data_IF_738916842183
#
_entry.id   IF_738916842183
#
_cell.length_a   1.000
_cell.length_b   1.000
_cell.length_c   1.000
_cell.angle_alpha   90.00
_cell.angle_beta   90.00
_cell.angle_gamma   90.00
#
_symmetry.space_group_name_H-M   'P 1'
#
loop_
_entity.id
_entity.type
_entity.pdbx_description
1 polymer ?
#
# COMPACT_ATOMS: atom_id res chain seq x y z
N UNK A 1 11.62 -16.18 26.89
CA UNK A 1 11.31 -14.74 26.29
C UNK A 1 9.86 -14.28 26.51
N UNK A 2 9.36 -13.76 27.14
CA UNK A 2 7.67 -13.19 27.64
C UNK A 2 7.06 -12.31 26.70
N UNK A 3 6.21 -13.22 25.66
CA UNK A 3 5.30 -12.78 25.18
C UNK A 3 4.00 -11.66 25.75
N UNK A 4 4.30 -10.71 26.03
CA UNK A 4 3.67 -9.72 26.57
C UNK A 4 2.36 -9.24 25.18
N UNK A 5 1.71 -10.14 25.58
CA UNK A 5 0.22 -9.82 24.63
C UNK A 5 -0.27 -8.89 24.46
N UNK A 6 -0.62 -8.35 23.56
CA UNK A 6 -1.19 -6.54 23.69
C UNK A 6 -2.66 -6.65 23.93
N UNK A 7 -2.54 -5.98 24.56
CA UNK A 7 -3.80 -5.55 24.92
C UNK A 7 -5.21 -6.22 23.83
N UNK A 8 -6.21 -6.37 24.37
CA UNK A 8 -7.57 -6.70 22.96
C UNK A 8 -7.97 -4.83 22.41
N UNK A 9 -7.92 -4.57 23.02
CA UNK A 9 -8.48 -3.38 22.99
C UNK A 9 -7.53 -2.48 22.33
N UNK A 10 -5.70 -2.70 22.20
CA UNK A 10 -4.80 -1.99 21.51
C UNK A 10 -4.93 -2.84 20.17
N UNK A 11 -5.19 -4.23 20.56
CA UNK A 11 -5.66 -4.79 19.13
C UNK A 11 -6.66 -4.88 18.12
N UNK A 12 -7.47 -4.14 18.68
CA UNK A 12 -8.98 -4.30 18.16
C UNK A 12 -8.58 -2.68 17.26
N UNK A 13 -8.23 -1.32 18.09
CA UNK A 13 -7.92 -0.28 17.68
C UNK A 13 -7.08 -0.54 16.64
N UNK A 14 -6.02 -0.90 16.55
CA UNK A 14 -5.09 -1.09 15.51
C UNK A 14 -5.77 -1.54 13.87
N UNK A 15 -6.72 -2.59 14.53
CA UNK A 15 -6.91 -3.87 13.17
C UNK A 15 -7.94 -2.43 12.70
N UNK A 16 -9.25 -1.88 13.19
CA UNK A 16 -9.86 -0.61 13.18
C UNK A 16 -9.31 0.08 11.89
N UNK A 17 -8.36 0.74 13.11
CA UNK A 17 -7.72 2.27 12.37
C UNK A 17 -6.67 1.75 11.00
N UNK A 18 -6.24 0.41 10.88
CA UNK A 18 -5.27 -0.01 9.59
C UNK A 18 -6.49 -0.59 8.14
N UNK A 19 -7.51 -1.17 8.50
CA UNK A 19 -8.87 -1.04 7.79
C UNK A 19 -9.44 -0.22 7.88
N UNK A 20 -9.77 0.93 8.17
CA UNK A 20 -10.25 2.39 8.00
C UNK A 20 -8.92 2.99 7.07
N UNK A 21 -7.83 3.17 7.17
CA UNK A 21 -6.79 3.94 6.20
C UNK A 21 -6.94 2.93 4.88
N UNK A 22 -7.27 1.66 4.79
CA UNK A 22 -7.12 1.02 3.79
C UNK A 22 -7.97 1.23 2.86
N UNK A 23 -9.53 1.49 3.60
CA UNK A 23 -11.06 2.08 2.85
C UNK A 23 -10.54 2.85 2.27
N UNK A 24 -10.49 4.03 2.89
CA UNK A 24 -10.18 5.74 2.77
C UNK A 24 -9.04 5.47 1.39
N UNK A 25 -7.61 4.81 1.59
CA UNK A 25 -6.82 4.75 0.55
C UNK A 25 -7.72 4.10 -0.85
N UNK A 26 -8.48 3.39 -0.99
CA UNK A 26 -8.83 2.51 -1.94
C UNK A 26 -9.98 3.61 -2.79
N UNK A 27 -10.86 4.56 -1.57
CA UNK A 27 -11.82 5.68 -1.70
C UNK A 27 -10.99 6.66 -3.07
N UNK A 28 -9.80 7.00 -2.29
CA UNK A 28 -8.93 7.63 -2.78
C UNK A 28 -8.77 7.10 -4.42
N UNK A 29 -8.19 6.40 -4.17
CA UNK A 29 -7.50 5.40 -5.64
C UNK A 29 -8.74 5.34 -7.13
N UNK A 30 -9.66 5.06 -6.29
CA UNK A 30 -10.65 5.03 -7.33
C UNK A 30 -11.05 6.63 -7.81
N UNK A 31 -11.06 7.10 -6.82
CA UNK A 31 -11.34 8.96 -7.52
C UNK A 31 -10.58 9.33 -8.42
N UNK A 32 -9.41 9.03 -8.46
CA UNK A 32 -7.55 8.98 -9.29
C UNK A 32 -7.88 8.64 -10.61
N UNK A 33 -8.25 7.53 -10.46
CA UNK A 33 -8.77 6.32 -11.56
C UNK A 33 -9.87 6.74 -12.48
N UNK A 34 -10.95 7.01 -11.81
CA UNK A 34 -11.71 7.98 -12.45
C UNK A 34 -11.44 9.00 -13.15
N UNK A 35 -10.86 9.62 -12.69
CA UNK A 35 -10.03 11.01 -13.17
C UNK A 35 -9.04 10.92 -14.46
N UNK A 36 -8.41 9.98 -14.25
CA UNK A 36 -7.08 9.77 -15.15
C UNK A 36 -7.87 9.00 -16.50
N UNK A 37 -8.72 7.99 -15.96
CA UNK A 37 -9.10 6.84 -17.29
C UNK A 37 -10.09 7.37 -17.81
N UNK A 38 -10.92 8.51 -17.59
CA UNK A 38 -12.03 9.04 -18.22
C UNK A 38 -11.59 10.56 -18.68
N UNK A 39 -10.19 11.12 -18.55
CA UNK A 39 -9.71 12.39 -18.94
C UNK A 39 -10.29 13.28 -17.98
N UNK A 40 -10.71 13.60 -16.91
CA UNK A 40 -11.91 14.53 -16.41
C UNK A 40 -10.64 15.16 -15.90
N UNK A 41 -11.19 16.69 -16.05
CA UNK A 41 -10.19 17.98 -15.46
C UNK A 41 -9.90 17.67 -14.21
N UNK A 42 -8.22 17.84 -13.58
CA UNK A 42 -7.84 17.63 -12.44
C UNK A 42 -7.89 18.13 -11.22
N UNK A 43 -8.73 19.38 -11.30
CA UNK A 43 -9.42 19.93 -10.23
C UNK A 43 -10.44 19.12 -9.64
N UNK A 44 -11.20 18.40 -10.62
CA UNK A 44 -12.50 17.71 -9.69
C UNK A 44 -11.93 16.19 -9.05
N UNK A 45 -11.03 15.29 -9.09
CA UNK A 45 -10.44 14.66 -8.65
C UNK A 45 -8.85 15.23 -8.07
N UNK A 46 -8.69 16.22 -7.31
CA UNK A 46 -7.37 16.63 -6.50
C UNK A 46 -7.73 15.97 -5.23
N UNK A 47 -9.04 16.13 -5.24
CA UNK A 47 -9.46 15.79 -3.56
C UNK A 47 -8.84 14.15 -3.15
N UNK A 48 -9.40 13.35 -3.86
CA UNK A 48 -8.89 12.08 -4.06
C UNK A 48 -7.65 11.88 -4.03
N UNK A 49 -6.93 12.51 -5.14
CA UNK A 49 -5.60 12.28 -4.94
C UNK A 49 -4.93 12.25 -3.71
N UNK A 50 -5.39 13.78 -3.06
CA UNK A 50 -4.58 13.82 -1.99
C UNK A 50 -5.21 12.77 -0.52
N UNK A 51 -6.05 12.62 -0.84
CA UNK A 51 -6.28 11.19 0.12
C UNK A 51 -6.17 9.69 0.13
N UNK A 52 -5.59 9.57 -1.51
CA UNK A 52 -4.94 8.42 -1.65
C UNK A 52 -3.57 8.71 -1.53
N UNK A 53 -2.63 9.69 -1.57
CA UNK A 53 -1.20 10.10 -1.39
C UNK A 53 -1.18 9.93 0.74
N UNK A 54 -1.69 11.06 1.18
CA UNK A 54 -1.67 10.80 2.47
C UNK A 54 -2.38 9.66 3.32
N UNK A 55 -3.33 8.68 2.80
CA UNK A 55 -3.47 7.58 3.86
C UNK A 55 -2.73 6.21 3.57
N UNK A 56 -1.96 6.62 1.49
CA UNK A 56 -1.33 5.32 1.23
C UNK A 56 0.25 5.65 2.12
N UNK A 57 0.33 6.91 2.23
CA UNK A 57 1.92 7.28 3.05
C UNK A 57 1.83 6.95 4.62
N UNK A 58 0.79 6.78 5.13
CA UNK A 58 0.40 6.61 6.16
C UNK A 58 -0.01 4.76 6.47
N UNK A 59 -0.07 4.52 5.84
CA UNK A 59 0.15 3.24 5.41
C UNK A 59 1.28 2.81 5.55
N UNK A 60 2.60 3.05 4.47
CA UNK A 60 3.96 2.73 4.36
C UNK A 60 4.47 2.65 5.74
N UNK A 61 4.25 4.10 6.25
CA UNK A 61 4.82 4.21 7.60
C UNK A 61 4.72 3.55 8.66
N UNK A 62 3.39 3.30 8.63
CA UNK A 62 2.99 2.39 9.59
C UNK A 62 3.69 1.04 9.64
N UNK A 63 3.72 0.59 8.26
CA UNK A 63 4.13 -0.59 8.56
C UNK A 63 5.93 -0.79 8.50
N UNK A 64 6.86 0.29 7.82
CA UNK A 64 7.86 0.41 8.13
C UNK A 64 8.22 0.53 9.89
N UNK A 65 7.51 1.71 10.22
CA UNK A 65 7.72 1.57 12.02
C UNK A 65 7.31 0.27 12.64
N UNK A 66 6.66 -0.68 12.15
CA UNK A 66 6.16 -1.98 12.40
C UNK A 66 7.64 -2.88 12.69
N UNK A 67 7.89 -2.83 11.45
CA UNK A 67 9.21 -3.82 11.16
C UNK A 67 9.68 -3.65 9.88
N UNK A 68 11.11 -2.86 10.38
CA UNK A 68 11.64 -2.55 8.90
C UNK A 68 12.46 -3.14 7.88
N UNK A 69 11.74 -4.96 8.23
CA UNK A 69 12.14 -6.25 7.34
C UNK A 69 11.19 -6.26 6.25
N UNK A 70 10.13 -4.70 6.41
CA UNK A 70 8.90 -4.67 5.43
C UNK A 70 9.65 -4.40 3.77
N UNK A 71 10.35 -3.37 3.88
CA UNK A 71 11.50 -3.10 3.17
C UNK A 71 11.93 -3.74 1.78
N UNK A 72 12.56 -4.82 2.87
CA UNK A 72 12.91 -6.14 1.92
C UNK A 72 12.51 -7.79 1.96
N UNK A 73 10.72 -7.65 2.08
CA UNK A 73 9.88 -8.41 1.95
C UNK A 73 9.15 -7.85 0.76
N UNK A 74 8.70 -9.22 -0.29
CA UNK A 74 8.13 -8.56 -1.86
C UNK A 74 6.89 -7.74 -1.29
N UNK A 75 6.03 -7.63 -0.01
CA UNK A 75 4.97 -6.55 -0.36
C UNK A 75 4.92 -4.98 0.02
N UNK A 76 6.62 -4.99 0.70
CA UNK A 76 7.06 -3.77 0.31
C UNK A 76 8.21 -2.93 -1.14
N UNK A 77 8.71 -4.22 -1.12
CA UNK A 77 9.54 -3.79 -2.52
C UNK A 77 8.37 -3.67 -3.28
N UNK A 78 7.17 -4.65 -3.52
CA UNK A 78 5.72 -3.77 -4.43
C UNK A 78 5.31 -2.70 -3.92
N UNK A 79 5.39 -2.45 -3.16
CA UNK A 79 5.36 -0.95 -2.69
C UNK A 79 5.37 0.33 -3.36
N UNK A 80 7.12 0.05 -3.04
CA UNK A 80 8.23 0.94 -3.63
C UNK A 80 8.14 1.14 -4.97
N UNK A 81 7.88 -0.13 -5.80
CA UNK A 81 8.02 -0.12 -6.68
C UNK A 81 6.92 0.38 -7.73
N UNK A 82 5.83 0.55 -6.63
CA UNK A 82 4.44 1.24 -6.91
C UNK A 82 4.55 2.75 -6.98
N UNK A 83 5.11 3.18 -6.31
CA UNK A 83 6.01 4.80 -6.02
C UNK A 83 6.75 5.24 -7.13
N UNK A 84 7.81 4.71 -7.53
CA UNK A 84 8.51 4.93 -9.02
C UNK A 84 7.64 4.49 -9.65
N UNK A 85 6.72 4.06 -9.95
CA UNK A 85 5.77 4.25 -11.11
C UNK A 85 4.85 5.43 -11.09
N UNK A 86 4.63 5.44 -9.76
CA UNK A 86 3.46 6.84 -9.43
C UNK A 86 4.37 8.25 -9.97
N UNK A 87 6.16 8.19 -9.99
CA UNK A 87 6.70 9.21 -9.87
C UNK A 87 7.04 9.24 -11.28
N UNK A 88 6.85 8.04 -12.48
CA UNK A 88 6.97 8.21 -13.54
C UNK A 88 5.84 9.15 -14.61
N UNK A 89 4.42 9.59 -13.57
CA UNK A 89 3.83 10.23 -14.22
C UNK A 89 3.98 12.05 -14.70
N UNK A 90 5.67 12.36 -14.32
CA UNK A 90 5.84 13.44 -14.82
C UNK A 90 6.42 13.24 -15.87
N UNK A 91 7.65 12.24 -16.23
CA UNK A 91 8.23 12.34 -17.57
C UNK A 91 7.11 11.49 -18.64
N UNK A 92 6.55 10.69 -18.15
CA UNK A 92 5.64 9.93 -18.93
C UNK A 92 4.31 10.19 -18.50
N UNK A 93 3.87 11.71 -18.75
CA UNK A 93 2.76 12.04 -18.86
C UNK A 93 1.48 11.80 -19.31
N UNK A 94 1.93 10.88 -20.78
CA UNK A 94 1.27 10.17 -21.54
C UNK A 94 0.76 9.11 -21.47
N UNK A 95 1.51 8.41 -20.50
CA UNK A 95 0.98 6.88 -20.19
C UNK A 95 0.86 6.80 -18.76
N UNK A 96 -0.17 7.81 -18.65
CA UNK A 96 -0.70 8.15 -16.82
C UNK A 96 -1.76 6.72 -16.83
N UNK A 97 -2.65 6.45 -17.96
CA UNK A 97 -4.06 6.10 -17.62
C UNK A 97 -3.22 3.90 -17.52
N UNK A 98 -1.58 3.58 -18.58
CA UNK A 98 -1.23 3.01 -18.53
C UNK A 98 -0.30 2.11 -16.97
N UNK A 99 0.52 3.39 -16.82
CA UNK A 99 0.75 3.59 -15.18
C UNK A 99 0.42 3.17 -14.40
N UNK A 100 -1.15 3.69 -14.30
CA UNK A 100 -2.46 3.41 -12.89
C UNK A 100 -2.68 2.37 -13.44
N UNK A 101 -2.83 1.67 -14.43
CA UNK A 101 -3.40 0.03 -14.48
C UNK A 101 -2.29 -0.67 -14.12
N UNK A 102 -1.22 -0.71 -14.18
CA UNK A 102 -0.05 -1.54 -13.80
C UNK A 102 0.13 -1.38 -12.17
N UNK A 103 -0.07 -0.16 -11.63
CA UNK A 103 0.21 -0.24 -9.71
C UNK A 103 -1.12 -0.65 -9.50
N UNK A 104 -2.10 -0.60 -10.19
CA UNK A 104 -3.40 -1.49 -9.62
C UNK A 104 -3.53 -2.38 -9.59
N UNK A 105 -2.89 -3.61 -10.38
CA UNK A 105 -2.28 -4.88 -10.92
C UNK A 105 -1.68 -5.50 -9.99
N UNK A 106 -0.60 -4.60 -9.75
CA UNK A 106 0.71 -4.75 -8.85
C UNK A 106 -0.03 -4.41 -7.39
N UNK A 107 -0.62 -4.10 -6.82
CA UNK A 107 -1.65 -3.71 -5.83
C UNK A 107 -2.73 -4.96 -5.73
N UNK A 108 -3.08 -5.58 -6.46
CA UNK A 108 -3.95 -6.92 -6.66
C UNK A 108 -3.12 -8.06 -6.07
N UNK A 109 -2.03 -7.63 -6.56
CA UNK A 109 -1.06 -9.08 -6.15
C UNK A 109 -0.74 -9.19 -4.99
N UNK A 110 0.03 -7.66 -4.47
CA UNK A 110 0.45 -7.60 -3.21
C UNK A 110 -0.85 -8.34 -2.11
N UNK A 111 -2.39 -7.64 -2.09
CA UNK A 111 -3.12 -7.61 -1.50
C UNK A 111 -3.83 -9.07 -1.18
N UNK A 112 -4.26 -9.99 -2.41
CA UNK A 112 -4.10 -11.10 -2.44
C UNK A 112 -3.53 -12.04 -2.49
N UNK A 113 -2.24 -11.91 -3.03
CA UNK A 113 -1.45 -12.81 -2.80
C UNK A 113 -0.63 -13.96 -1.68
N UNK A 114 -0.83 -15.09 -1.76
CA UNK A 114 -0.34 -15.96 -0.79
C UNK A 114 0.14 -15.28 0.21
N UNK A 115 0.52 -15.53 1.42
CA UNK A 115 1.11 -15.22 2.47
C UNK A 115 2.62 -15.56 2.37
N UNK A 116 3.10 -16.59 1.74
CA UNK A 116 4.10 -17.19 1.39
C UNK A 116 5.03 -16.50 0.46
N UNK A 117 4.50 -15.57 -0.54
CA UNK A 117 4.73 -14.68 -1.64
C UNK A 117 4.94 -13.30 -1.17
N UNK A 118 4.20 -12.74 0.09
CA UNK A 118 3.99 -11.47 0.60
C UNK A 118 4.99 -11.43 1.66
N UNK A 119 5.19 -12.61 2.06
CA UNK A 119 6.93 -12.68 3.23
C UNK A 119 8.10 -13.03 2.69
N UNK A 120 8.25 -13.00 1.36
CA UNK A 120 9.09 -13.63 0.65
C UNK A 120 10.15 -12.38 0.62
N UNK A 121 11.52 -12.77 1.33
CA UNK A 121 12.78 -11.45 1.30
C UNK A 121 13.31 -11.75 0.15
N UNK A 122 13.39 -10.63 -0.78
CA UNK A 122 14.11 -10.38 -1.62
C UNK A 122 15.54 -10.92 -1.79
N UNK A 123 15.87 -10.67 -0.62
CA UNK A 123 17.58 -10.22 -0.05
C UNK A 123 17.64 -11.83 0.25
N UNK A 124 17.00 -12.06 1.73
CA UNK A 124 17.42 -13.71 2.04
C UNK A 124 17.02 -14.96 1.06
N UNK A 125 15.89 -14.90 -0.42
CA UNK A 125 15.79 -15.60 -1.16
C UNK A 125 14.36 -16.51 0.02
N UNK A 126 14.06 -16.23 1.09
CA UNK A 126 13.45 -17.30 1.59
C UNK A 126 12.71 -16.12 2.35
N UNK A 127 11.08 -17.18 2.71
CA UNK A 127 9.92 -16.30 3.79
C UNK A 127 10.57 -15.83 5.20
N UNK A 128 10.11 -14.58 5.66
CA UNK A 128 10.59 -14.22 6.69
C UNK A 128 8.95 -13.87 7.31
N UNK A 129 9.03 -14.08 8.39
CA UNK A 129 7.50 -14.06 9.09
C UNK A 129 8.03 -12.37 10.11
N UNK A 130 7.05 -11.42 10.46
CA UNK A 130 7.16 -10.38 10.39
C UNK A 130 6.55 -10.79 11.89
N UNK A 131 7.43 -10.42 13.16
CA UNK A 131 7.32 -10.60 14.49
C UNK A 131 6.19 -9.76 15.19
N UNK A 132 5.29 -8.74 14.20
CA UNK A 132 4.51 -7.99 15.28
C UNK A 132 3.57 -7.59 13.61
N UNK A 133 3.39 -8.79 12.88
CA UNK A 133 2.16 -8.55 12.30
C UNK A 133 0.82 -8.60 12.59
N UNK A 134 -0.20 -7.75 12.35
CA UNK A 134 -1.30 -7.62 12.69
C UNK A 134 -2.05 -8.06 11.27
N UNK A 135 -3.01 -8.91 11.23
CA UNK A 135 -3.84 -8.94 9.74
C UNK A 135 -4.89 -8.50 10.12
N UNK A 136 -4.94 -7.49 8.36
CA UNK A 136 -5.82 -6.61 8.78
C UNK A 136 -6.96 -7.18 7.56
#
# INVERSE_FOLDING_TARGET
MHKQGISEKRFWFQRLSKTSLRALHILGIVGVGGGILLDVNKVQWLSYWYLAMTTGSILMLWEIARDWRWLIQLKGVLTLVKIGLLGLFVPLAHYKPELLIVILFLSVIVSHGPAGLRHYSIVHRRQIDSKKEIKG
#
